data_IF_271635993675
#
_entry.id   IF_271635993675
#
_cell.length_a   1.000
_cell.length_b   1.000
_cell.length_c   1.000
_cell.angle_alpha   90.00
_cell.angle_beta   90.00
_cell.angle_gamma   90.00
#
_symmetry.space_group_name_H-M   'P 1'
#
loop_
_entity.id
_entity.type
_entity.pdbx_description
1 polymer ?
#
# COMPACT_ATOMS: atom_id res chain seq x y z
N UNK A 1 3.65 -1.66 -8.31
CA UNK A 1 5.05 -2.92 -8.36
C UNK A 1 6.11 -2.25 -8.18
N UNK A 2 6.86 -2.48 -7.35
CA UNK A 2 7.92 -2.04 -6.99
C UNK A 2 8.87 -2.97 -8.03
N UNK A 3 9.73 -2.99 -8.61
CA UNK A 3 10.60 -4.37 -9.93
C UNK A 3 11.53 -4.32 -9.43
N UNK A 4 12.47 -5.65 -9.34
CA UNK A 4 14.05 -5.79 -9.10
C UNK A 4 14.10 -6.49 -10.43
N UNK A 5 14.27 -6.06 -11.40
CA UNK A 5 14.94 -6.31 -12.75
C UNK A 5 15.70 -7.68 -12.61
N UNK A 6 16.75 -7.22 -12.08
CA UNK A 6 17.89 -8.62 -12.27
C UNK A 6 17.55 -9.85 -12.01
N UNK A 7 16.43 -9.96 -11.04
CA UNK A 7 16.20 -11.62 -10.29
C UNK A 7 14.73 -11.43 -10.24
N UNK A 8 14.26 -10.72 -11.29
CA UNK A 8 12.65 -11.21 -11.59
C UNK A 8 11.85 -10.78 -10.56
N UNK A 9 11.95 -10.39 -9.43
CA UNK A 9 11.52 -10.22 -8.38
C UNK A 9 10.15 -9.04 -8.14
N UNK A 10 9.74 -8.59 -7.23
CA UNK A 10 8.80 -7.42 -7.24
C UNK A 10 7.97 -7.04 -5.62
N UNK A 11 7.95 -6.26 -4.95
CA UNK A 11 7.24 -5.93 -4.02
C UNK A 11 6.03 -5.08 -4.65
N UNK A 12 5.00 -5.63 -4.14
CA UNK A 12 3.85 -5.43 -3.78
C UNK A 12 3.61 -4.10 -3.50
N UNK A 13 3.42 -2.70 -3.18
CA UNK A 13 3.58 -1.69 -2.37
C UNK A 13 2.13 -0.83 -2.55
N UNK A 14 1.71 -0.86 -1.50
CA UNK A 14 0.33 0.39 -1.56
C UNK A 14 0.45 1.62 -0.42
N UNK A 15 0.11 2.65 -0.94
CA UNK A 15 0.41 3.86 -0.33
C UNK A 15 -0.74 4.76 -0.37
N UNK A 16 -0.58 4.80 1.00
CA UNK A 16 -2.13 5.69 1.40
C UNK A 16 -2.16 6.93 0.87
N UNK A 17 -2.96 7.74 0.38
CA UNK A 17 -3.16 9.40 -0.45
C UNK A 17 -3.47 10.57 1.24
N UNK A 18 -3.76 9.99 1.99
CA UNK A 18 -3.88 10.69 3.09
C UNK A 18 -2.74 10.74 4.19
N UNK A 19 -2.48 9.93 4.73
CA UNK A 19 -1.40 9.56 5.66
C UNK A 19 -0.22 9.45 5.08
N UNK A 20 0.23 8.84 3.84
CA UNK A 20 0.97 8.42 3.26
C UNK A 20 2.13 7.04 3.47
N UNK A 21 1.11 6.49 4.32
CA UNK A 21 1.78 4.74 4.89
C UNK A 21 2.29 4.21 3.55
N UNK A 22 2.91 3.38 3.94
CA UNK A 22 4.00 2.70 2.64
C UNK A 22 3.43 1.22 3.54
N UNK A 23 2.79 0.56 3.06
CA UNK A 23 2.15 -1.41 2.91
C UNK A 23 3.27 -1.76 2.00
N UNK A 24 4.49 -2.75 1.88
CA UNK A 24 4.73 -3.40 1.24
C UNK A 24 4.54 -5.37 1.50
N UNK A 25 4.37 -5.84 0.58
CA UNK A 25 4.51 -7.15 0.59
C UNK A 25 5.25 -8.05 -0.63
N UNK A 26 5.68 -9.00 -0.33
CA UNK A 26 6.91 -9.70 -1.39
C UNK A 26 6.02 -11.22 -1.82
N UNK A 27 5.48 -10.63 -2.91
CA UNK A 27 4.78 -11.88 -3.92
C UNK A 27 5.66 -12.57 -4.14
N UNK A 28 5.61 -14.30 -3.85
CA UNK A 28 6.37 -15.11 -4.92
C UNK A 28 6.31 -15.06 -6.15
N UNK A 29 5.53 -14.59 -6.99
CA UNK A 29 5.32 -14.61 -8.38
C UNK A 29 4.28 -13.13 -8.34
N UNK A 30 4.60 -12.61 -9.74
CA UNK A 30 3.65 -11.83 -10.48
C UNK A 30 2.02 -12.02 -11.02
N UNK A 31 1.77 -13.11 -10.71
CA UNK A 31 0.63 -13.46 -11.79
C UNK A 31 -0.96 -12.67 -11.01
N UNK A 32 -1.58 -12.35 -11.83
CA UNK A 32 -2.91 -11.47 -11.21
C UNK A 32 -3.39 -11.97 -10.27
N UNK A 33 -3.78 -13.24 -10.41
CA UNK A 33 -4.67 -14.45 -8.87
C UNK A 33 -3.96 -13.66 -7.62
N UNK A 34 -2.34 -14.34 -7.89
CA UNK A 34 -1.89 -14.07 -6.36
C UNK A 34 -1.50 -12.47 -5.81
N UNK A 35 -1.34 -11.52 -6.78
CA UNK A 35 -1.25 -10.12 -6.32
C UNK A 35 -3.37 -10.07 -6.25
N UNK A 36 -3.77 -10.38 -6.38
CA UNK A 36 -5.75 -9.83 -5.63
C UNK A 36 -5.56 -10.82 -4.65
N UNK A 37 -5.03 -11.92 -4.57
CA UNK A 37 -4.93 -12.84 -2.62
C UNK A 37 -4.51 -11.86 -2.04
N UNK A 38 -3.03 -11.53 -2.25
CA UNK A 38 -2.47 -10.57 -1.48
C UNK A 38 -3.14 -9.08 -1.37
N UNK A 39 -3.69 -8.74 -2.17
CA UNK A 39 -4.56 -7.20 -1.82
C UNK A 39 -5.62 -7.86 -0.87
N UNK A 40 -6.24 -8.89 -1.10
CA UNK A 40 -7.59 -9.13 -0.41
C UNK A 40 -6.98 -9.09 0.94
N UNK A 41 -6.46 -9.62 1.06
CA UNK A 41 -5.36 -10.59 2.68
C UNK A 41 -4.82 -9.12 3.19
N UNK A 42 -4.29 -8.23 2.57
CA UNK A 42 -3.90 -6.94 3.17
C UNK A 42 -5.07 -5.42 3.48
N UNK A 43 -6.03 -5.69 2.68
CA UNK A 43 -6.87 -4.55 2.92
C UNK A 43 -8.06 -5.17 3.58
N UNK A 44 -8.27 -6.89 3.44
CA UNK A 44 -9.52 -7.41 4.38
C UNK A 44 -9.19 -6.94 5.49
N UNK A 45 -8.12 -6.92 6.03
CA UNK A 45 -7.74 -6.58 7.76
C UNK A 45 -7.94 -5.14 8.43
N UNK A 46 -8.70 -3.74 6.79
CA UNK A 46 -8.25 -2.68 7.29
C UNK A 46 -10.35 -2.23 7.65
N UNK A 47 -10.35 -1.46 8.49
CA UNK A 47 -11.73 -0.91 8.25
C UNK A 47 -11.98 -0.44 6.99
N UNK A 48 -13.71 -0.33 6.71
CA UNK A 48 -14.10 -0.35 5.44
C UNK A 48 -14.14 1.53 5.05
N UNK A 49 -14.07 2.08 6.11
CA UNK A 49 -13.79 3.54 6.08
C UNK A 49 -12.42 4.00 6.09
N UNK A 50 -11.69 2.99 5.64
CA UNK A 50 -10.15 3.07 5.63
C UNK A 50 -9.80 2.56 3.92
N UNK A 51 -10.66 1.64 3.89
CA UNK A 51 -10.15 1.09 2.21
C UNK A 51 -11.97 1.23 1.33
N UNK A 52 -11.81 2.99 0.58
CA UNK A 52 -12.78 2.85 -0.09
C UNK A 52 -12.64 2.70 -1.52
N UNK A 53 -11.49 2.83 -1.46
CA UNK A 53 -10.99 3.16 -3.52
C UNK A 53 -9.55 2.82 -2.82
N UNK A 54 -8.92 1.71 -4.61
CA UNK A 54 -7.67 2.13 -4.58
C UNK A 54 -7.51 2.22 -6.57
N UNK A 55 -6.20 3.16 -6.70
CA UNK A 55 -5.91 2.96 -7.75
C UNK A 55 -4.57 2.41 -8.22
N UNK A 56 -4.83 1.87 -9.29
CA UNK A 56 -3.33 1.06 -9.82
C UNK A 56 -3.26 1.54 -11.43
N UNK A 57 -2.25 1.26 -11.82
CA UNK A 57 -1.51 0.99 -12.70
C UNK A 57 -2.01 0.46 -13.68
N UNK A 58 -1.58 0.47 -15.45
CA UNK A 58 -2.66 -0.42 -16.43
C UNK A 58 -1.45 -1.51 -16.38
N UNK A 59 -1.33 -2.14 -15.21
CA UNK A 59 -0.39 -3.09 -15.18
C UNK A 59 -0.80 -4.90 -15.73
N UNK A 60 -0.85 -5.39 -16.54
CA UNK A 60 -1.70 -6.80 -16.37
C UNK A 60 -1.60 -7.20 -15.08
N UNK A 61 -0.50 -7.38 -14.42
CA UNK A 61 -0.79 -7.71 -13.00
C UNK A 61 -2.09 -7.86 -11.92
N UNK A 62 -2.64 -6.79 -12.05
CA UNK A 62 -3.86 -6.14 -11.59
C UNK A 62 -5.39 -6.82 -12.17
N UNK A 63 -5.36 -7.91 -13.54
CA UNK A 63 -6.34 -7.61 -14.00
C UNK A 63 -7.63 -8.75 -13.40
N UNK A 64 -7.07 -9.17 -12.03
CA UNK A 64 -7.99 -9.73 -11.48
C UNK A 64 -8.50 -8.55 -10.34
N UNK A 65 -8.88 -7.10 -10.71
CA UNK A 65 -8.94 -6.40 -9.50
C UNK A 65 -10.20 -6.25 -9.25
N UNK A 66 -10.99 -7.08 -10.23
CA UNK A 66 -12.72 -6.88 -9.61
C UNK A 66 -12.71 -7.96 -8.92
N UNK A 67 -12.11 -9.08 -8.32
CA UNK A 67 -12.60 -9.99 -6.78
C UNK A 67 -12.00 -8.89 -5.61
N UNK A 68 -11.28 -7.70 -6.11
CA UNK A 68 -11.62 -6.82 -4.97
C UNK A 68 -12.80 -6.24 -4.36
N UNK A 69 -14.01 -5.89 -5.53
CA UNK A 69 -15.33 -5.52 -5.13
C UNK A 69 -15.90 -6.19 -4.15
N UNK A 70 -15.63 -7.42 -3.79
CA UNK A 70 -16.21 -7.92 -2.69
C UNK A 70 -15.95 -8.18 -0.86
N UNK A 71 -14.70 -6.81 -1.36
CA UNK A 71 -14.62 -6.18 -0.17
C UNK A 71 -15.19 -4.19 0.33
N UNK A 72 -16.14 -4.38 -0.81
CA UNK A 72 -17.04 -3.16 -0.43
C UNK A 72 -16.09 -2.37 -1.20
N UNK A 73 -15.03 -2.16 -2.40
CA UNK A 73 -13.73 -1.40 -2.16
C UNK A 73 -14.01 -0.92 -3.46
N UNK A 74 -13.89 0.27 -4.24
CA UNK A 74 -13.79 0.76 -5.65
C UNK A 74 -12.44 0.58 -6.31
N UNK A 75 -12.19 0.07 -7.44
CA UNK A 75 -11.52 0.21 -8.07
C UNK A 75 -10.94 0.95 -8.99
N UNK A 76 -9.59 1.89 -9.48
CA UNK A 76 -9.91 2.62 -10.75
C UNK A 76 -8.49 2.57 -11.02
N UNK A 77 -8.52 2.71 -12.37
CA UNK A 77 -6.78 2.28 -13.74
C UNK A 77 -6.82 3.96 -13.33
N UNK A 78 -5.33 4.29 -13.93
CA UNK A 78 -4.68 5.71 -14.00
C UNK A 78 -4.67 5.95 -15.55
N UNK A 79 -5.11 7.32 -16.10
CA UNK A 79 -5.16 7.41 -17.15
C UNK A 79 -3.94 6.88 -17.97
N UNK A 80 -3.71 6.57 -19.16
CA UNK A 80 -2.69 6.73 -20.08
C UNK A 80 -1.92 7.97 -20.28
N UNK A 81 -0.85 7.90 -19.82
CA UNK A 81 -0.26 9.20 -20.26
C UNK A 81 0.00 10.60 -18.97
N UNK A 82 -0.81 9.50 -17.84
CA UNK A 82 -1.07 10.71 -16.58
C UNK A 82 -0.10 10.37 -15.43
N UNK A 83 1.09 10.71 -15.24
CA UNK A 83 1.94 10.17 -14.67
C UNK A 83 1.73 11.15 -13.19
N UNK A 84 1.19 11.95 -13.14
CA UNK A 84 0.73 12.75 -11.69
C UNK A 84 -0.22 11.99 -11.14
N UNK A 85 -0.88 10.89 -11.45
CA UNK A 85 -2.16 10.53 -10.75
C UNK A 85 -1.55 9.29 -10.21
N UNK A 86 -0.07 9.05 -10.04
CA UNK A 86 0.46 8.00 -9.04
C UNK A 86 1.71 8.67 -8.18
N UNK A 87 1.93 10.05 -9.13
CA UNK A 87 3.01 10.45 -8.22
C UNK A 87 3.42 10.38 -6.78
N UNK A 88 2.01 10.02 -6.00
CA UNK A 88 1.99 9.47 -4.19
C UNK A 88 3.51 8.45 -4.27
N UNK A 89 2.90 6.95 -4.98
CA UNK A 89 3.78 5.99 -4.70
C UNK A 89 4.76 5.77 -5.70
N UNK A 90 5.00 6.72 -6.33
CA UNK A 90 6.06 6.75 -7.66
C UNK A 90 7.35 7.19 -6.54
N UNK A 91 7.21 8.18 -5.60
CA UNK A 91 7.94 9.14 -4.37
C UNK A 91 7.95 8.36 -3.79
N UNK A 92 7.58 7.68 -3.18
CA UNK A 92 7.03 6.21 -2.16
C UNK A 92 8.44 5.23 -2.16
N UNK A 93 8.05 4.78 -3.81
CA UNK A 93 9.39 3.98 -4.08
C UNK A 93 10.48 4.25 -4.22
N UNK A 94 10.56 5.84 -4.70
CA UNK A 94 11.61 5.91 -4.81
C UNK A 94 12.66 6.54 -3.27
N UNK A 95 11.76 6.84 -2.83
CA UNK A 95 12.60 6.46 -1.17
C UNK A 95 12.67 5.30 -0.36
N UNK A 96 11.80 4.73 -0.70
CA UNK A 96 11.89 3.41 -0.63
C UNK A 96 13.64 2.79 -1.00
N UNK A 97 13.48 3.22 -2.71
CA UNK A 97 15.15 3.22 -3.45
C UNK A 97 16.36 2.87 -2.76
N UNK A 98 16.81 4.21 -1.73
CA UNK A 98 17.75 4.59 -1.04
C UNK A 98 18.04 3.12 -0.06
N UNK A 99 17.28 2.68 0.56
CA UNK A 99 17.18 1.68 1.69
C UNK A 99 17.19 -0.23 0.53
N UNK A 100 16.44 0.09 -0.63
CA UNK A 100 16.41 -1.39 -1.48
C UNK A 100 16.63 -0.89 -2.68
N UNK A 101 18.14 -0.85 -3.10
CA UNK A 101 18.34 -0.51 -4.83
C UNK A 101 17.68 -1.61 -5.53
N UNK A 102 17.42 -1.28 -6.98
CA UNK A 102 16.96 -1.99 -7.62
C UNK A 102 17.69 -3.38 -8.20
N UNK A 103 18.93 -3.25 -7.89
CA UNK A 103 20.04 -4.71 -7.95
C UNK A 103 19.99 -5.63 -6.46
N UNK A 104 18.99 -5.65 -5.51
CA UNK A 104 19.01 -6.03 -4.34
C UNK A 104 18.31 -6.76 -4.85
N UNK A 105 18.66 -8.36 -4.50
CA UNK A 105 17.97 -9.45 -4.18
C UNK A 105 17.19 -10.04 -2.99
N UNK A 106 16.14 -10.14 -3.36
CA UNK A 106 14.78 -10.13 -2.06
C UNK A 106 14.68 -11.56 -1.88
N UNK A 107 15.59 -12.50 -1.93
CA UNK A 107 15.88 -13.60 -1.23
C UNK A 107 16.44 -13.92 -0.58
N UNK A 108 17.48 -12.78 0.01
CA UNK A 108 18.42 -12.73 0.77
C UNK A 108 18.07 -11.97 1.81
N UNK A 109 16.91 -10.89 1.63
CA UNK A 109 16.59 -10.43 2.73
C UNK A 109 15.58 -10.71 3.74
N UNK A 110 15.87 -11.14 5.10
CA UNK A 110 14.56 -12.01 5.74
C UNK A 110 13.47 -10.93 5.68
N UNK A 111 12.15 -11.55 6.19
CA UNK A 111 10.95 -10.66 6.41
C UNK A 111 10.73 -9.87 7.25
N UNK A 112 11.79 -9.83 8.56
CA UNK A 112 12.18 -9.06 9.36
C UNK A 112 13.25 -7.68 9.30
N UNK A 113 13.88 -8.17 8.24
CA UNK A 113 14.83 -6.79 7.75
C UNK A 113 14.01 -6.13 6.69
N UNK A 114 13.18 -6.93 6.22
CA UNK A 114 12.37 -6.53 4.84
C UNK A 114 11.10 -5.32 5.79
N UNK A 115 10.37 -5.91 6.89
CA UNK A 115 9.40 -5.09 7.20
C UNK A 115 10.38 -3.86 8.36
N UNK A 116 10.98 -4.27 8.75
CA UNK A 116 11.73 -2.57 9.59
C UNK A 116 11.91 -2.01 8.64
N UNK A 117 12.73 -2.02 7.39
CA UNK A 117 12.73 -0.77 6.06
C UNK A 117 11.91 -0.35 5.79
N UNK A 118 10.31 -0.94 5.87
CA UNK A 118 9.22 -0.28 5.57
C UNK A 118 8.48 0.40 6.77
N UNK A 119 8.90 0.07 8.21
CA UNK A 119 9.04 0.80 9.48
C UNK A 119 9.71 1.80 9.56
N UNK A 120 10.96 2.05 8.99
CA UNK A 120 11.61 2.99 9.13
C UNK A 120 11.25 3.73 7.96
N UNK A 121 10.75 3.56 6.88
CA UNK A 121 9.68 4.69 5.80
C UNK A 121 8.64 5.23 7.19
N UNK A 122 8.00 4.14 7.43
CA UNK A 122 6.69 4.69 7.80
C UNK A 122 6.50 5.88 9.44
N UNK A 123 7.63 5.87 9.68
CA UNK A 123 8.30 6.21 11.47
C UNK A 123 9.06 7.92 10.91
N UNK A 124 9.24 7.67 9.64
CA UNK A 124 10.24 9.26 9.08
C UNK A 124 8.92 10.28 9.61
N UNK A 125 9.48 11.24 9.96
CA UNK A 125 8.41 13.09 9.51
C UNK A 125 8.59 13.39 8.36
N UNK A 126 7.42 13.98 7.81
CA UNK A 126 6.70 14.43 6.40
C UNK A 126 6.39 16.03 6.93
N UNK A 127 7.38 16.60 6.06
CA UNK A 127 6.52 18.09 5.92
C UNK A 127 5.22 18.13 5.58
N UNK A 128 4.85 17.39 4.72
CA UNK A 128 3.52 17.41 3.98
C UNK A 128 2.62 16.80 4.77
N UNK A 129 2.79 15.97 6.22
CA UNK A 129 2.28 15.58 7.31
C UNK A 129 2.00 16.67 8.33
N UNK A 130 2.87 18.05 8.45
CA UNK A 130 2.99 18.81 9.54
C UNK A 130 4.10 17.92 10.75
N UNK A 131 5.23 17.89 9.82
CA UNK A 131 6.48 16.38 10.75
C UNK A 131 5.71 15.66 11.22
N UNK A 132 4.60 15.09 11.42
CA UNK A 132 4.32 14.06 11.92
C UNK A 132 4.61 12.57 10.89
N UNK A 133 5.10 11.32 11.23
CA UNK A 133 5.09 10.43 10.62
C UNK A 133 3.78 9.83 9.69
N UNK A 134 3.97 9.13 8.68
CA UNK A 134 3.24 8.21 8.08
C UNK A 134 1.93 7.55 8.97
N UNK A 135 2.77 6.73 10.18
CA UNK A 135 2.53 5.57 11.01
C UNK A 135 1.43 6.38 12.20
N UNK A 136 1.95 7.68 12.50
CA UNK A 136 1.16 8.55 13.97
C UNK A 136 -0.14 8.76 13.08
N UNK A 137 -0.51 9.51 11.80
CA UNK A 137 -1.01 9.78 11.06
C UNK A 137 -2.25 8.58 10.45
N UNK A 138 -1.70 7.37 9.96
CA UNK A 138 -2.79 6.36 10.09
C UNK A 138 -3.22 5.41 11.23
N UNK A 139 -2.68 5.84 12.54
CA UNK A 139 -3.08 5.32 13.07
C UNK A 139 -3.94 6.69 14.50
N UNK A 140 -3.90 7.85 14.01
CA UNK A 140 -4.97 8.80 14.40
C UNK A 140 -5.77 8.35 13.34
N UNK A 141 -6.32 8.22 12.46
CA UNK A 141 -7.75 7.97 11.38
C UNK A 141 -8.39 6.20 11.80
N UNK A 142 -7.25 5.76 12.04
CA UNK A 142 -7.90 4.27 12.58
C UNK A 142 -8.61 4.39 14.04
N UNK A 143 -8.22 5.28 15.07
CA UNK A 143 -8.95 5.34 16.45
C UNK A 143 -10.10 6.23 16.13
N UNK A 144 -9.98 7.60 15.23
CA UNK A 144 -10.98 8.11 14.82
C UNK A 144 -12.02 7.41 14.34
N UNK A 145 -12.17 6.37 13.58
CA UNK A 145 -12.99 5.42 12.97
C UNK A 145 -13.84 4.06 14.09
N UNK A 146 -12.64 3.93 14.60
CA UNK A 146 -13.30 3.21 15.75
C UNK A 146 -14.24 3.87 16.88
N UNK A 147 -13.90 5.32 17.37
CA UNK A 147 -14.75 5.88 17.89
C UNK A 147 -16.13 6.07 17.24
N UNK A 148 -16.11 6.57 16.24
CA UNK A 148 -17.32 7.06 15.24
C UNK A 148 -18.54 5.40 15.48
N UNK A 149 -17.83 4.17 15.25
CA UNK A 149 -18.52 3.07 15.20
C UNK A 149 -19.27 2.53 16.22
N UNK A 150 -17.98 3.06 17.77
CA UNK A 150 -18.85 2.59 18.97
C UNK A 150 -20.03 3.50 19.59
N UNK A 151 -20.25 5.13 18.65
CA UNK A 151 -21.20 6.09 19.17
C UNK A 151 -22.28 5.57 18.50
N UNK A 152 -22.58 4.57 16.92
CA UNK A 152 -23.43 4.06 16.50
C UNK A 152 -24.81 3.29 17.15
N UNK A 153 -23.59 2.50 17.68
CA UNK A 153 -25.05 1.61 18.57
C UNK A 153 -25.45 1.65 19.75
N UNK A 154 -26.62 2.61 19.76
CA UNK A 154 -28.43 3.11 20.07
C UNK A 154 -28.88 3.65 18.85
N UNK A 155 -29.85 2.45 18.76
CA UNK A 155 -31.19 3.00 18.70
C UNK A 155 -32.36 2.70 19.70
N UNK A 156 -32.62 3.13 20.18
CA UNK A 156 -33.95 2.63 21.33
C UNK A 156 -34.89 2.33 20.35
#
# INVERSE_FOLDING_TARGET
>A
LMLFAKYGQAVLTLHDRTSRILIGQRPTNKTATLIASCLKSLLGCLPQSLRQTITFDNGTEFAHHSELHGLNLQTFFCDTYSPWQKGGVENAIGRMRRFLPRKTDLAKLSDEQFNTLIAIYNNTPRKCLDFKTPAEVFLQQLLHFECESTFRLSPE
#
